data_IF_153866363670
#
_entry.id   IF_153866363670
#
_cell.length_a   1.000
_cell.length_b   1.000
_cell.length_c   1.000
_cell.angle_alpha   90.00
_cell.angle_beta   90.00
_cell.angle_gamma   90.00
#
_symmetry.space_group_name_H-M   'P 1'
#
loop_
_entity.id
_entity.type
_entity.pdbx_description
1 polymer ?
#
# COMPACT_ATOMS: atom_id res chain seq x y z
N UNK A 1 -23.63 10.65 -15.56
CA UNK A 1 -24.22 12.12 -14.92
C UNK A 1 -25.66 11.89 -14.89
N UNK A 2 -26.33 11.08 -15.68
CA UNK A 2 -27.73 10.79 -15.27
C UNK A 2 -28.18 9.79 -13.92
N UNK A 3 -27.46 8.71 -13.87
CA UNK A 3 -27.28 8.29 -12.31
C UNK A 3 -27.27 9.38 -11.18
N UNK A 4 -25.89 9.90 -11.30
CA UNK A 4 -25.37 10.74 -9.90
C UNK A 4 -26.87 11.80 -9.67
N UNK A 5 -27.07 12.58 -10.81
CA UNK A 5 -28.57 13.31 -10.55
C UNK A 5 -29.64 12.53 -9.83
N UNK A 6 -29.91 11.43 -10.19
CA UNK A 6 -31.27 10.90 -9.46
C UNK A 6 -30.92 10.51 -7.86
N UNK A 7 -29.71 10.60 -7.67
CA UNK A 7 -29.03 10.76 -5.93
C UNK A 7 -28.53 11.79 -5.62
N UNK A 8 -28.55 13.01 -5.60
CA UNK A 8 -28.21 14.24 -5.86
C UNK A 8 -27.12 14.46 -5.49
N UNK A 9 -26.21 13.73 -6.35
CA UNK A 9 -24.54 14.09 -6.33
C UNK A 9 -23.82 14.45 -7.19
N UNK A 10 -23.13 15.42 -6.96
CA UNK A 10 -22.17 16.39 -7.64
C UNK A 10 -20.96 15.72 -7.71
N UNK A 11 -20.53 16.03 -9.17
CA UNK A 11 -19.27 15.40 -9.64
C UNK A 11 -17.98 16.84 -9.28
N UNK A 12 -16.56 16.51 -8.62
CA UNK A 12 -16.03 17.51 -8.28
C UNK A 12 -14.89 17.27 -10.18
N UNK A 13 -15.36 18.32 -10.53
CA UNK A 13 -14.56 17.98 -12.16
C UNK A 13 -13.14 18.26 -12.17
N UNK A 14 -12.82 18.87 -11.22
CA UNK A 14 -11.24 19.07 -11.25
C UNK A 14 -10.65 18.25 -10.37
N UNK A 15 -11.15 16.80 -10.12
CA UNK A 15 -10.58 16.00 -9.62
C UNK A 15 -10.97 14.52 -10.85
N UNK A 16 -11.73 15.07 -11.19
CA UNK A 16 -12.45 13.95 -12.38
C UNK A 16 -11.04 13.58 -13.27
N UNK A 17 -10.95 12.56 -14.19
CA UNK A 17 -10.31 11.62 -15.12
C UNK A 17 -11.31 10.88 -16.09
N UNK A 18 -11.45 11.27 -17.06
CA UNK A 18 -12.04 10.62 -18.10
C UNK A 18 -11.56 9.82 -19.11
N UNK A 19 -11.92 8.95 -19.51
CA UNK A 19 -11.29 7.77 -20.83
C UNK A 19 -9.57 7.81 -20.58
N UNK A 20 -9.13 7.50 -19.73
CA UNK A 20 -7.78 7.94 -19.09
C UNK A 20 -7.06 6.36 -19.46
N UNK A 21 -5.86 6.09 -20.24
CA UNK A 21 -5.27 4.81 -20.18
C UNK A 21 -4.52 4.82 -18.66
N UNK A 22 -4.27 5.74 -17.96
CA UNK A 22 -3.68 5.97 -16.87
C UNK A 22 -4.12 6.41 -15.96
N UNK A 23 -4.23 6.17 -14.24
CA UNK A 23 -5.11 6.63 -13.46
C UNK A 23 -4.62 6.31 -12.23
N UNK A 24 -4.95 7.67 -11.36
CA UNK A 24 -4.51 7.34 -9.88
C UNK A 24 -5.36 7.31 -9.25
N UNK A 25 -5.83 5.90 -8.27
CA UNK A 25 -6.75 5.49 -7.25
C UNK A 25 -5.85 5.28 -6.31
N UNK A 26 -6.60 5.38 -4.96
CA UNK A 26 -6.37 5.25 -3.94
C UNK A 26 -4.57 5.61 -3.23
N UNK A 27 -4.03 4.38 -3.10
CA UNK A 27 -2.64 4.80 -3.08
C UNK A 27 -1.75 4.09 -3.98
N UNK A 28 -2.67 4.23 -5.28
CA UNK A 28 -1.90 3.14 -6.33
C UNK A 28 -2.43 4.28 -7.79
N UNK A 29 -1.21 3.80 -8.74
CA UNK A 29 -1.53 4.19 -9.83
C UNK A 29 -2.13 2.72 -11.00
N UNK A 30 -2.68 3.07 -12.03
CA UNK A 30 -3.17 1.59 -12.99
C UNK A 30 -3.21 2.27 -13.91
N UNK A 31 -2.26 1.46 -14.93
CA UNK A 31 -1.84 1.42 -16.26
C UNK A 31 -1.64 0.17 -17.20
N UNK A 32 -2.35 -0.28 -17.87
CA UNK A 32 -1.95 -1.36 -19.10
C UNK A 32 -2.29 -2.89 -17.96
N UNK A 33 -3.60 -2.75 -17.19
CA UNK A 33 -3.63 -3.54 -16.06
C UNK A 33 -2.63 -4.08 -14.88
N UNK A 34 -1.76 -3.30 -14.93
CA UNK A 34 -0.72 -3.15 -14.08
C UNK A 34 -1.02 -1.76 -12.96
N UNK A 35 -1.19 -2.30 -11.56
CA UNK A 35 -0.76 -1.87 -10.38
C UNK A 35 0.39 -1.17 -9.64
N UNK A 36 0.34 -0.40 -9.61
CA UNK A 36 1.81 0.15 -8.97
C UNK A 36 1.83 1.30 -8.21
N UNK A 37 2.20 1.46 -6.87
CA UNK A 37 2.56 2.55 -5.78
C UNK A 37 2.47 3.73 -6.60
N UNK A 38 1.40 4.78 -6.05
CA UNK A 38 1.59 5.85 -6.04
C UNK A 38 2.81 6.94 -5.63
N UNK A 39 3.83 7.10 -6.16
CA UNK A 39 4.82 7.62 -5.60
C UNK A 39 4.50 9.33 -5.13
N UNK A 40 3.54 9.94 -5.50
CA UNK A 40 3.75 11.49 -4.76
C UNK A 40 3.01 10.66 -3.41
N UNK A 41 2.18 9.63 -3.08
CA UNK A 41 1.69 9.67 -1.98
C UNK A 41 2.58 8.21 -1.29
N UNK A 42 3.37 7.69 -1.78
CA UNK A 42 4.28 7.09 -1.03
C UNK A 42 5.26 7.99 -0.46
N UNK A 43 5.52 9.21 -1.05
CA UNK A 43 6.04 10.83 -0.34
C UNK A 43 6.32 10.36 0.89
N UNK A 44 5.00 10.68 1.93
CA UNK A 44 4.98 10.87 3.07
C UNK A 44 5.13 9.31 4.07
N UNK A 45 4.92 8.51 3.21
CA UNK A 45 5.49 6.79 3.72
C UNK A 45 7.45 6.82 3.59
N UNK A 46 7.73 6.95 2.79
CA UNK A 46 9.50 6.95 2.37
C UNK A 46 10.22 8.13 3.42
N UNK A 47 9.61 9.20 3.75
CA UNK A 47 9.75 10.43 4.26
C UNK A 47 9.84 9.84 5.94
N UNK A 48 9.40 9.07 6.64
CA UNK A 48 9.04 8.70 7.73
C UNK A 48 10.91 8.19 8.83
N UNK A 49 11.17 9.03 9.10
CA UNK A 49 12.77 8.69 9.57
C UNK A 49 12.32 8.56 11.24
N UNK A 50 13.01 7.75 11.91
CA UNK A 50 12.70 7.18 13.15
C UNK A 50 12.22 7.61 14.48
N UNK A 51 11.26 6.88 14.62
CA UNK A 51 9.85 6.90 15.43
C UNK A 51 10.33 7.02 17.37
N UNK A 52 9.78 7.73 18.06
CA UNK A 52 10.20 8.07 19.46
C UNK A 52 9.62 7.23 20.49
N UNK A 53 8.46 6.72 19.99
CA UNK A 53 7.39 5.41 21.18
C UNK A 53 6.60 4.86 19.88
N UNK A 54 6.15 3.64 20.94
CA UNK A 54 5.25 2.65 20.48
C UNK A 54 4.30 3.10 19.75
N UNK A 55 3.66 4.10 20.11
CA UNK A 55 1.90 4.42 19.13
C UNK A 55 2.44 4.89 18.20
N UNK A 56 3.99 6.08 17.28
CA UNK A 56 4.26 6.19 16.16
C UNK A 56 4.52 5.04 15.66
N UNK A 57 5.12 4.19 16.06
CA UNK A 57 5.74 3.06 15.56
C UNK A 57 4.54 2.10 14.98
N UNK A 58 3.28 2.00 15.62
CA UNK A 58 2.01 0.84 15.28
C UNK A 58 1.53 2.07 14.82
N UNK A 59 1.42 2.88 14.60
CA UNK A 59 0.51 3.58 13.40
C UNK A 59 0.74 3.98 12.16
N UNK A 60 2.47 3.92 11.89
CA UNK A 60 2.92 4.05 10.69
C UNK A 60 2.86 2.25 9.92
N UNK A 61 3.05 1.09 10.71
CA UNK A 61 2.92 -0.01 10.52
C UNK A 61 1.36 -0.26 9.95
N UNK A 62 0.57 0.42 10.05
CA UNK A 62 -0.90 -0.09 9.56
C UNK A 62 -0.71 1.21 8.44
N UNK A 63 0.02 2.08 8.48
CA UNK A 63 -0.01 2.70 6.66
C UNK A 63 0.75 2.04 5.47
N UNK A 64 1.30 0.89 5.87
CA UNK A 64 1.90 0.22 4.77
C UNK A 64 0.77 -0.36 4.14
N UNK A 65 1.17 0.00 2.33
CA UNK A 65 -0.02 -1.29 1.88
C UNK A 65 0.40 -2.75 1.99
N UNK A 66 -0.18 -3.07 2.73
CA UNK A 66 0.02 -5.02 3.02
C UNK A 66 -0.05 -5.97 2.18
N UNK A 67 -0.80 -5.40 1.11
CA UNK A 67 -1.19 -6.22 -0.75
C UNK A 67 -0.13 -6.10 -1.18
N UNK A 68 1.13 -4.92 -1.24
CA UNK A 68 1.89 -5.26 -1.84
C UNK A 68 3.38 -5.69 -1.19
N UNK A 69 3.72 -6.05 -0.40
CA UNK A 69 4.49 -6.72 0.73
C UNK A 69 4.53 -7.97 1.14
N UNK A 70 5.37 -8.89 0.24
CA UNK A 70 5.34 -10.24 0.43
C UNK A 70 5.67 -10.35 2.72
N UNK A 71 4.97 -11.22 3.16
CA UNK A 71 5.20 -11.79 4.26
C UNK A 71 5.24 -10.74 5.37
N UNK A 72 3.91 -10.39 5.27
CA UNK A 72 3.45 -8.39 5.56
C UNK A 72 4.02 -8.86 7.32
N UNK A 73 2.97 -9.74 7.84
CA UNK A 73 3.03 -9.58 9.04
C UNK A 73 4.49 -10.49 10.02
N UNK A 74 4.85 -11.23 8.81
CA UNK A 74 6.22 -11.71 10.02
C UNK A 74 7.30 -10.36 10.06
N UNK A 75 7.44 -9.85 8.67
CA UNK A 75 7.97 -8.44 9.23
C UNK A 75 7.45 -7.33 10.13
N UNK A 76 6.26 -7.22 10.24
CA UNK A 76 5.70 -6.38 11.40
C UNK A 76 6.44 -6.94 12.68
N UNK A 77 6.03 -8.48 12.89
CA UNK A 77 6.02 -8.91 14.14
C UNK A 77 7.47 -8.57 14.50
N UNK A 78 8.77 -8.59 13.51
CA UNK A 78 10.13 -8.54 13.97
C UNK A 78 10.69 -7.46 14.39
N UNK A 79 9.48 -6.12 13.78
CA UNK A 79 9.57 -4.42 13.85
C UNK A 79 8.54 -4.11 15.46
N UNK A 80 8.41 -4.98 15.95
CA UNK A 80 7.09 -4.85 17.15
C UNK A 80 7.81 -5.87 18.58
N UNK A 81 8.25 -5.66 18.91
CA UNK A 81 8.70 -6.40 20.19
C UNK A 81 7.64 -5.56 21.34
N UNK A 82 7.33 -6.70 21.89
CA UNK A 82 6.39 -6.06 22.97
C UNK A 82 6.80 -5.25 24.31
N UNK A 83 8.18 -5.92 24.81
CA UNK A 83 8.89 -5.44 25.76
C UNK A 83 9.53 -3.70 25.76
N UNK A 84 10.29 -3.48 24.49
CA UNK A 84 10.96 -2.41 24.60
C UNK A 84 10.80 -1.22 23.57
N UNK A 85 9.89 -1.82 22.46
CA UNK A 85 9.47 -0.86 21.73
C UNK A 85 10.82 -0.07 21.12
N UNK A 86 11.76 -0.43 21.11
CA UNK A 86 12.90 0.59 20.81
C UNK A 86 12.96 0.07 19.17
N UNK A 87 13.03 1.72 18.24
CA UNK A 87 13.60 0.82 17.51
C UNK A 87 15.10 1.11 16.87
N UNK A 88 15.36 -0.34 17.32
CA UNK A 88 16.56 -1.06 16.89
C UNK A 88 17.65 -1.32 15.61
N UNK A 89 18.55 -1.63 14.94
CA UNK A 89 19.08 -1.43 13.87
C UNK A 89 18.48 -2.61 13.13
N UNK A 90 17.75 -3.69 13.72
CA UNK A 90 17.06 -4.98 12.69
C UNK A 90 15.62 -4.25 12.75
N UNK A 91 14.90 -3.51 13.41
CA UNK A 91 13.29 -2.73 13.06
C UNK A 91 13.55 -1.86 11.90
N UNK A 92 15.22 -0.85 11.66
CA UNK A 92 15.53 0.31 10.82
C UNK A 92 15.27 -0.61 9.31
N UNK A 93 16.07 -1.81 9.43
CA UNK A 93 16.02 -2.79 8.30
C UNK A 93 15.51 -3.22 7.10
N UNK A 94 14.58 -4.10 8.58
CA UNK A 94 13.20 -4.54 8.17
C UNK A 94 12.51 -3.46 7.42
N UNK A 95 12.23 -2.14 8.32
CA UNK A 95 11.54 -1.48 7.82
C UNK A 95 11.93 -0.36 6.24
N UNK A 96 13.05 -0.54 6.52
CA UNK A 96 13.56 0.32 5.23
C UNK A 96 13.45 -1.33 3.60
N UNK A 97 13.60 -2.09 4.26
CA UNK A 97 13.52 -3.47 3.41
C UNK A 97 12.41 -3.19 2.71
N UNK A 98 11.14 -3.73 3.30
CA UNK A 98 9.78 -2.66 3.27
C UNK A 98 9.62 -2.17 2.10
N UNK A 99 9.67 -0.39 2.88
CA UNK A 99 9.95 0.52 2.43
C UNK A 99 10.13 0.42 0.61
N UNK A 100 11.47 -0.42 0.33
CA UNK A 100 12.00 -0.62 -1.47
C UNK A 100 11.02 -1.75 -1.67
N UNK A 101 10.30 -2.78 -0.99
CA UNK A 101 9.84 -3.71 -1.30
C UNK A 101 8.75 -3.47 -2.11
N UNK A 102 7.92 -1.87 -1.45
CA UNK A 102 6.64 -1.30 -2.05
C UNK A 102 7.34 -0.65 -3.09
N UNK A 103 8.26 0.05 -2.99
CA UNK A 103 8.56 1.24 -4.35
C UNK A 103 8.66 0.43 -5.48
N UNK A 104 9.36 -0.85 -5.31
CA UNK A 104 9.10 -1.73 -6.70
C UNK A 104 8.35 -2.68 -6.84
N UNK A 105 6.89 -2.64 -5.81
CA UNK A 105 6.06 -3.16 -6.14
C UNK A 105 4.92 -3.16 -7.22
N UNK A 106 4.95 -4.31 -8.04
CA UNK A 106 3.72 -4.23 -9.24
C UNK A 106 2.82 -5.16 -9.20
N UNK A 107 1.84 -4.77 -9.04
CA UNK A 107 0.59 -5.94 -9.53
C UNK A 107 -0.05 -5.93 -10.27
N UNK A 108 -0.24 -6.95 -11.09
CA UNK A 108 -0.95 -7.78 -12.19
C UNK A 108 -2.44 -7.60 -11.78
N UNK A 109 -3.25 -6.97 -12.07
CA UNK A 109 -4.84 -6.64 -11.55
C UNK A 109 -5.77 -7.47 -12.47
N UNK A 110 -5.20 -7.67 -13.87
CA UNK A 110 -6.37 -8.60 -14.80
C UNK A 110 -5.78 -10.10 -14.65
N UNK A 111 -7.66 -10.45 -14.03
CA UNK A 111 -8.04 -11.82 -13.74
C UNK A 111 -8.60 -12.11 -15.14
N UNK A 112 -7.58 -13.39 -15.94
CA UNK A 112 -8.72 -13.41 -16.93
C UNK A 112 -9.49 -14.79 -16.11
N UNK A 113 -11.23 -14.35 -16.55
CA UNK A 113 -11.74 -15.18 -16.03
C UNK A 113 -11.84 -16.82 -16.12
N UNK A 114 -11.11 -17.45 -17.09
CA UNK A 114 -10.54 -18.58 -17.41
C UNK A 114 -9.56 -19.31 -16.46
N UNK A 115 -9.25 -18.49 -16.01
CA UNK A 115 -7.86 -19.13 -15.72
C UNK A 115 -8.26 -19.24 -13.84
N UNK A 116 -7.71 -20.24 -13.44
CA UNK A 116 -8.03 -21.01 -12.40
C UNK A 116 -7.03 -20.05 -11.47
N UNK A 117 -7.64 -18.92 -10.26
CA UNK A 117 -7.35 -18.11 -9.27
C UNK A 117 -6.86 -19.67 -8.37
N UNK A 118 -5.53 -18.96 -7.95
CA UNK A 118 -4.82 -20.06 -6.78
C UNK A 118 -4.02 -19.08 -5.33
N UNK A 119 -4.48 -19.92 -4.69
CA UNK A 119 -3.90 -19.01 -3.70
C UNK A 119 -2.70 -20.47 -2.70
N UNK A 120 -1.55 -19.36 -2.57
CA UNK A 120 -0.67 -20.18 -1.99
C UNK A 120 -0.78 -19.92 -0.22
N UNK A 121 -0.94 -20.38 0.29
CA UNK A 121 -0.64 -20.03 2.34
C UNK A 121 0.85 -20.93 2.76
N UNK A 122 1.24 -20.02 3.33
CA UNK A 122 2.48 -20.25 4.43
C UNK A 122 2.09 -19.96 5.60
N UNK A 123 2.46 -20.98 6.86
CA UNK A 123 1.76 -20.99 7.97
C UNK A 123 3.58 -21.36 8.68
N UNK A 124 4.05 -20.42 9.49
CA UNK A 124 5.19 -20.48 10.58
C UNK A 124 4.50 -20.11 12.01
#
# INVERSE_FOLDING_TARGET
MRALDKHWLTMNENKCKYSTARIKLLVSQIENGMMKPDPDRLKSLMRIHKQRNEKELRRILVMFPHYLIPSFSKKLHSMVHPQDYTWNTEAKEVCAKMKKNIENAVVNIVIDPLERLTVDTDAS
#
